data_IF_884257582149
#
_entry.id   IF_884257582149
#
_cell.length_a   1.000
_cell.length_b   1.000
_cell.length_c   1.000
_cell.angle_alpha   90.00
_cell.angle_beta   90.00
_cell.angle_gamma   90.00
#
_symmetry.space_group_name_H-M   'P 1'
#
loop_
_entity.id
_entity.type
_entity.pdbx_description
1 polymer ?
#
# COMPACT_ATOMS: atom_id res chain seq x y z
N UNK A 1 -13.84 10.59 12.42
CA UNK A 1 -13.62 9.48 12.35
C UNK A 1 -13.61 8.72 11.26
N UNK A 2 -12.84 8.73 10.35
CA UNK A 2 -12.61 7.74 9.35
C UNK A 2 -11.12 8.16 8.84
N UNK A 3 -10.80 6.46 8.78
CA UNK A 3 -9.15 6.43 8.72
C UNK A 3 -8.51 6.48 7.68
N UNK A 4 -7.57 7.51 7.25
CA UNK A 4 -7.19 7.52 5.81
C UNK A 4 -6.55 6.32 5.43
N UNK A 5 -7.17 5.51 4.09
CA UNK A 5 -7.11 4.43 3.15
C UNK A 5 -6.61 4.84 1.82
N UNK A 6 -6.00 5.63 1.09
CA UNK A 6 -5.84 6.37 0.04
C UNK A 6 -4.12 6.05 -0.50
N UNK A 7 -3.77 4.95 0.16
CA UNK A 7 -2.00 4.37 -0.99
C UNK A 7 -2.34 3.78 -1.98
N UNK A 8 -3.72 3.24 -2.27
CA UNK A 8 -3.63 2.26 -2.88
C UNK A 8 -4.20 2.13 -4.90
N UNK A 9 -3.80 3.80 -5.29
CA UNK A 9 -4.44 3.55 -6.83
C UNK A 9 -3.50 3.94 -7.54
N UNK A 10 -2.25 3.07 -7.39
CA UNK A 10 -1.31 2.94 -8.35
C UNK A 10 -0.94 1.29 -8.27
N UNK A 11 -0.98 0.66 -7.49
CA UNK A 11 -0.79 -0.40 -7.76
C UNK A 11 -1.99 -1.23 -8.21
N UNK A 12 -3.23 -0.46 -8.57
CA UNK A 12 -4.67 -1.51 -9.15
C UNK A 12 -5.11 -0.71 -10.19
N UNK A 13 -5.12 0.83 -10.64
CA UNK A 13 -5.75 1.41 -11.47
C UNK A 13 -4.89 1.65 -12.92
N UNK A 14 -4.42 0.51 -13.10
CA UNK A 14 -3.27 0.58 -14.75
C UNK A 14 -3.64 -0.37 -15.58
N UNK A 15 -5.04 -0.78 -15.74
CA UNK A 15 -5.62 -1.89 -16.69
C UNK A 15 -6.04 -0.59 -17.55
N UNK A 16 -5.18 -0.19 -18.42
CA UNK A 16 -5.44 0.20 -19.97
C UNK A 16 -4.11 0.54 -21.00
N UNK A 17 -3.46 0.47 -21.49
CA UNK A 17 -2.81 0.72 -22.50
C UNK A 17 -1.46 0.28 -22.47
N UNK A 18 -1.00 -0.90 -23.38
CA UNK A 18 0.15 -1.27 -23.48
C UNK A 18 1.47 -1.36 -22.58
N UNK A 19 1.69 -1.81 -21.63
CA UNK A 19 2.47 -2.27 -21.31
C UNK A 19 3.36 -3.23 -20.98
N UNK A 20 4.62 -3.19 -21.05
CA UNK A 20 5.05 -4.72 -20.97
C UNK A 20 5.18 -5.65 -19.54
N UNK A 21 4.50 -7.00 -19.43
CA UNK A 21 4.54 -7.51 -18.29
C UNK A 21 5.42 -7.40 -17.55
N UNK A 22 4.81 -6.67 -16.00
CA UNK A 22 5.77 -6.09 -15.17
C UNK A 22 5.60 -7.24 -13.75
N UNK A 23 6.54 -7.33 -13.25
CA UNK A 23 6.78 -8.71 -12.20
C UNK A 23 6.83 -7.42 -11.07
N UNK A 24 5.85 -7.27 -9.92
CA UNK A 24 5.66 -6.64 -8.68
C UNK A 24 5.44 -7.26 -7.24
N UNK A 25 6.57 -6.97 -6.62
CA UNK A 25 6.62 -6.97 -5.30
C UNK A 25 5.97 -6.19 -4.25
N UNK A 26 5.37 -6.82 -3.22
CA UNK A 26 4.14 -5.42 -2.31
C UNK A 26 4.71 -6.77 -0.68
N UNK A 27 5.15 -5.80 -0.23
CA UNK A 27 5.33 -6.61 1.24
C UNK A 27 4.13 -6.07 2.20
N UNK A 28 3.49 -6.55 2.97
CA UNK A 28 2.71 -6.85 4.44
C UNK A 28 3.42 -6.66 5.60
N UNK A 29 2.79 -5.89 6.89
CA UNK A 29 3.46 -6.47 7.85
C UNK A 29 1.85 -6.88 8.61
N UNK A 30 1.78 -7.66 9.43
CA UNK A 30 0.66 -7.97 9.31
C UNK A 30 0.38 -8.56 11.76
N UNK A 31 -0.43 -8.21 12.43
CA UNK A 31 -0.41 -8.50 13.80
C UNK A 31 -1.51 -9.90 14.10
N UNK A 32 -0.73 -11.50 14.46
CA UNK A 32 -1.56 -12.41 15.20
C UNK A 32 -3.05 -11.57 15.78
N UNK A 33 -4.13 -12.26 15.23
CA UNK A 33 -5.63 -11.46 15.23
C UNK A 33 -6.30 -12.76 16.54
N UNK A 34 -6.08 -14.12 15.69
CA UNK A 34 -6.39 -15.52 16.59
C UNK A 34 -5.34 -16.26 15.96
N UNK A 35 -5.49 -17.30 16.69
CA UNK A 35 -4.48 -18.37 16.88
C UNK A 35 -4.96 -19.83 17.16
N UNK A 36 -5.18 -20.63 16.66
CA UNK A 36 -4.87 -22.37 17.22
C UNK A 36 -4.31 -23.17 17.37
N UNK A 37 -2.96 -22.19 16.64
CA UNK A 37 -1.52 -23.03 16.81
C UNK A 37 -0.85 -22.70 17.88
N UNK A 38 -0.40 -23.38 18.63
CA UNK A 38 -0.01 -23.35 20.41
C UNK A 38 1.78 -22.12 20.23
N UNK A 39 2.53 -22.68 19.02
CA UNK A 39 3.38 -21.98 18.37
C UNK A 39 3.42 -21.16 17.91
N UNK A 40 2.63 -20.32 17.72
CA UNK A 40 1.83 -19.05 16.56
C UNK A 40 1.03 -18.39 17.90
N UNK A 41 1.44 -17.28 18.33
CA UNK A 41 1.01 -16.05 20.02
C UNK A 41 -0.15 -14.83 18.92
N UNK A 42 -1.12 -14.35 19.63
CA UNK A 42 -1.63 -13.69 19.66
C UNK A 42 -0.55 -12.59 20.19
N UNK A 43 -0.75 -11.68 19.00
CA UNK A 43 0.23 -10.16 19.10
C UNK A 43 1.39 -10.60 18.35
N UNK A 44 1.82 -11.61 17.95
CA UNK A 44 2.87 -12.19 17.22
C UNK A 44 2.84 -11.13 15.21
N UNK A 45 3.92 -10.42 15.50
CA UNK A 45 3.88 -9.63 14.22
C UNK A 45 4.27 -11.16 12.77
N UNK A 46 3.90 -10.64 11.98
CA UNK A 46 4.00 -11.49 10.55
C UNK A 46 4.43 -10.69 9.31
N UNK A 47 5.63 -10.94 8.86
CA UNK A 47 6.14 -10.42 7.25
C UNK A 47 6.04 -10.96 6.53
N UNK A 48 4.88 -10.48 5.49
CA UNK A 48 4.38 -10.84 4.02
C UNK A 48 4.86 -10.28 3.18
N UNK A 49 5.04 -11.37 1.77
CA UNK A 49 5.27 -10.86 0.50
C UNK A 49 4.15 -11.30 -0.13
N UNK A 50 3.75 -10.51 -1.40
CA UNK A 50 3.21 -10.87 -2.45
C UNK A 50 3.87 -10.67 -3.61
N UNK A 51 4.34 -11.40 -4.80
CA UNK A 51 4.91 -11.00 -5.58
C UNK A 51 3.89 -11.38 -6.97
N UNK A 52 3.36 -10.55 -7.65
CA UNK A 52 2.52 -10.82 -8.77
C UNK A 52 3.06 -10.58 -10.18
N UNK A 53 2.36 -11.13 -11.40
CA UNK A 53 2.28 -10.48 -12.58
C UNK A 53 1.16 -9.63 -13.00
N UNK A 54 1.95 -8.25 -13.63
CA UNK A 54 0.59 -7.51 -14.34
C UNK A 54 -0.33 -8.12 -14.93
N UNK A 55 0.42 -8.69 -15.92
CA UNK A 55 -0.04 -9.28 -17.25
C UNK A 55 -1.31 -10.15 -17.03
N UNK A 56 -1.81 -11.22 -15.88
CA UNK A 56 -2.78 -12.06 -15.85
C UNK A 56 -4.13 -11.73 -16.26
N UNK A 57 -4.33 -12.36 -17.46
CA UNK A 57 -5.89 -12.40 -18.15
C UNK A 57 -6.81 -12.99 -17.02
N UNK A 58 -7.57 -12.38 -17.53
CA UNK A 58 -9.07 -12.35 -16.66
C UNK A 58 -9.83 -13.50 -18.11
N UNK A 59 -10.16 -14.74 -16.68
CA UNK A 59 -10.68 -16.03 -17.14
C UNK A 59 -12.40 -15.93 -17.23
N UNK A 60 -13.07 -15.10 -17.31
CA UNK A 60 -14.90 -14.82 -18.00
C UNK A 60 -15.46 -15.09 -16.79
N UNK A 61 -14.73 -15.85 -15.01
CA UNK A 61 -15.76 -16.52 -14.01
C UNK A 61 -15.70 -16.24 -12.78
N UNK A 62 -15.07 -14.70 -12.66
CA UNK A 62 -15.43 -13.52 -11.38
C UNK A 62 -13.67 -14.19 -11.12
N UNK A 63 -12.77 -14.81 -11.27
CA UNK A 63 -11.47 -15.41 -11.76
C UNK A 63 -10.16 -14.38 -12.33
N UNK A 64 -9.08 -14.09 -11.63
CA UNK A 64 -8.09 -14.08 -12.33
C UNK A 64 -6.96 -15.38 -12.00
N UNK A 65 -6.26 -15.88 -13.11
CA UNK A 65 -5.09 -16.54 -12.70
C UNK A 65 -4.03 -16.22 -13.12
N UNK A 66 -3.09 -15.78 -12.14
CA UNK A 66 -2.06 -15.61 -11.55
C UNK A 66 -0.95 -17.06 -11.70
N UNK A 67 -0.73 -17.55 -13.25
CA UNK A 67 0.13 -18.64 -13.45
C UNK A 67 1.46 -18.67 -13.82
N UNK A 68 1.56 -16.83 -13.53
CA UNK A 68 3.18 -16.39 -13.89
C UNK A 68 4.22 -17.41 -12.94
N UNK A 69 4.84 -17.56 -13.38
CA UNK A 69 6.42 -18.10 -12.64
C UNK A 69 6.98 -17.12 -11.64
N UNK A 70 7.07 -17.48 -10.80
CA UNK A 70 7.56 -16.43 -9.53
C UNK A 70 6.58 -15.64 -8.81
N UNK A 71 5.46 -15.53 -9.27
CA UNK A 71 4.07 -15.40 -8.32
C UNK A 71 3.91 -15.90 -7.05
N UNK A 72 4.03 -15.52 -5.88
CA UNK A 72 4.22 -16.13 -4.54
C UNK A 72 3.83 -15.35 -3.65
N UNK A 73 2.48 -16.04 -2.79
CA UNK A 73 3.15 -15.29 -0.94
C UNK A 73 4.01 -15.91 -0.20
N UNK A 74 4.28 -15.08 0.42
CA UNK A 74 5.47 -15.38 1.55
C UNK A 74 5.17 -14.63 2.75
N UNK A 75 5.03 -15.47 3.68
CA UNK A 75 4.92 -15.11 4.99
C UNK A 75 5.81 -15.51 6.21
N UNK A 76 6.20 -14.99 6.88
CA UNK A 76 7.79 -15.18 8.01
C UNK A 76 7.47 -14.79 9.30
N UNK A 77 7.08 -15.54 10.13
CA UNK A 77 6.67 -15.57 11.83
C UNK A 77 7.07 -15.28 12.45
N UNK A 78 7.23 -14.61 13.85
CA UNK A 78 8.45 -14.18 14.69
C UNK A 78 9.41 -15.55 14.73
N UNK A 79 8.69 -16.91 15.19
CA UNK A 79 9.49 -18.53 15.46
C UNK A 79 10.53 -18.95 14.18
N UNK A 80 10.53 -18.00 13.08
CA UNK A 80 10.81 -18.33 12.28
C UNK A 80 10.44 -19.06 11.05
N UNK A 81 9.11 -19.94 11.58
CA UNK A 81 8.46 -20.23 10.76
C UNK A 81 8.28 -19.44 9.37
N UNK A 82 8.89 -19.74 7.96
CA UNK A 82 8.33 -19.39 6.79
C UNK A 82 7.61 -20.23 5.85
N UNK A 83 6.24 -19.73 5.63
CA UNK A 83 5.05 -19.92 4.60
C UNK A 83 5.27 -19.87 3.59
N UNK A 84 5.46 -20.54 2.41
CA UNK A 84 5.18 -19.76 0.79
C UNK A 84 3.99 -20.58 0.28
N UNK A 85 3.51 -19.81 -0.74
CA UNK A 85 2.22 -20.35 -1.55
C UNK A 85 3.47 -21.46 -2.66
N UNK A 86 3.45 -22.48 -3.21
CA UNK A 86 4.28 -23.43 -4.51
C UNK A 86 4.61 -22.91 -5.35
N UNK A 87 5.80 -22.21 -5.49
CA UNK A 87 5.42 -21.39 -6.69
C UNK A 87 5.31 -22.70 -8.46
N UNK A 88 4.95 -23.77 -7.88
CA UNK A 88 4.91 -24.73 -8.90
C UNK A 88 2.94 -24.50 -9.07
N UNK A 89 2.09 -23.88 -8.22
CA UNK A 89 1.20 -24.19 -8.31
C UNK A 89 0.07 -22.90 -8.95
N UNK A 90 -0.42 -22.51 -9.44
CA UNK A 90 -0.94 -21.09 -9.85
C UNK A 90 -1.69 -20.50 -8.32
N UNK A 91 -1.45 -19.36 -8.62
CA UNK A 91 -1.90 -18.68 -7.42
C UNK A 91 -3.27 -18.03 -8.12
N UNK A 92 -4.47 -18.22 -7.56
CA UNK A 92 -5.63 -17.28 -8.02
C UNK A 92 -5.88 -16.25 -6.97
N UNK A 93 -6.49 -15.50 -7.99
CA UNK A 93 -6.89 -14.38 -7.44
C UNK A 93 -8.28 -14.07 -7.47
N UNK A 94 -9.46 -14.38 -6.56
CA UNK A 94 -10.63 -14.17 -6.59
C UNK A 94 -10.76 -12.97 -6.15
N UNK A 95 -11.70 -12.25 -7.20
CA UNK A 95 -12.99 -11.09 -6.57
C UNK A 95 -14.57 -11.43 -6.46
N UNK A 96 -14.78 -11.16 -5.37
CA UNK A 96 -16.16 -11.17 -4.39
C UNK A 96 -16.67 -10.05 -4.72
N UNK A 97 -18.10 -9.77 -4.32
CA UNK A 97 -18.57 -8.96 -4.00
C UNK A 97 -19.83 -8.99 -3.15
N UNK A 98 -19.55 -8.23 -2.17
CA UNK A 98 -20.11 -8.19 -0.61
C UNK A 98 -21.36 -7.09 -0.32
N UNK A 99 -22.05 -6.99 -0.26
CA UNK A 99 -23.24 -5.72 0.04
C UNK A 99 -23.38 -5.95 1.46
N UNK A 100 -22.96 -4.90 2.56
CA UNK A 100 -23.54 -4.41 3.73
C UNK A 100 -24.62 -3.57 3.55
N UNK A 101 -26.22 -3.97 4.17
CA UNK A 101 -27.03 -2.75 4.34
C UNK A 101 -27.26 -1.92 5.62
N UNK A 102 -26.23 -0.82 5.42
CA UNK A 102 -26.24 0.03 6.26
C UNK A 102 -26.65 1.17 5.54
N UNK A 103 -27.84 2.00 5.70
CA UNK A 103 -27.52 3.32 5.29
C UNK A 103 -26.73 5.04 5.32
N UNK A 104 -25.90 5.49 4.72
CA UNK A 104 -26.13 4.98 2.86
C UNK A 104 -25.34 3.36 2.48
N UNK A 105 -25.82 2.88 1.59
CA UNK A 105 -25.62 1.52 1.33
C UNK A 105 -24.03 0.97 0.71
N UNK A 106 -23.16 0.57 1.76
CA UNK A 106 -22.25 0.37 1.32
C UNK A 106 -21.60 -0.91 0.74
N UNK A 107 -20.66 -1.04 -0.62
CA UNK A 107 -20.41 -2.39 -1.31
C UNK A 107 -18.97 -2.21 -1.11
N UNK A 108 -19.09 -3.61 -0.05
CA UNK A 108 -17.43 -4.71 0.05
C UNK A 108 -17.18 -5.39 -1.29
N UNK A 109 -15.75 -4.88 -1.83
CA UNK A 109 -14.68 -5.86 -2.88
C UNK A 109 -13.80 -6.58 -2.26
N UNK A 110 -13.80 -7.95 -2.37
CA UNK A 110 -12.79 -8.58 -1.78
C UNK A 110 -11.88 -9.48 -2.73
N UNK A 111 -10.76 -8.94 -2.69
CA UNK A 111 -9.82 -9.97 -3.58
C UNK A 111 -9.08 -10.44 -3.06
N UNK A 112 -9.32 -12.01 -2.82
CA UNK A 112 -8.54 -12.77 -2.14
C UNK A 112 -7.13 -13.41 -3.11
N UNK A 113 -6.11 -13.10 -2.91
CA UNK A 113 -4.84 -14.04 -3.49
C UNK A 113 -4.60 -15.29 -2.64
N UNK A 114 -5.35 -16.79 -2.89
CA UNK A 114 -4.87 -17.73 -2.31
C UNK A 114 -3.99 -18.41 -2.83
N UNK A 115 -3.66 -19.85 -2.52
CA UNK A 115 -3.54 -21.12 -3.11
C UNK A 115 -3.58 -21.79 -1.78
N UNK A 116 -4.26 -23.09 -2.81
CA UNK A 116 -4.62 -24.47 -1.95
C UNK A 116 -3.22 -25.46 -2.03
N UNK A 117 -2.23 -24.65 -2.24
CA UNK A 117 -1.08 -25.22 -2.71
C UNK A 117 0.09 -24.69 -1.80
N UNK A 118 0.92 -24.60 -0.26
CA UNK A 118 1.68 -23.83 0.40
C UNK A 118 2.29 -24.99 0.70
N UNK A 119 3.82 -24.42 1.04
CA UNK A 119 4.81 -25.23 1.75
C UNK A 119 5.20 -24.28 2.76
N UNK A 120 5.85 -25.39 3.55
CA UNK A 120 6.98 -24.43 4.92
C UNK A 120 8.09 -24.75 5.14
N UNK A 121 8.92 -24.02 5.23
CA UNK A 121 10.33 -24.18 5.54
C UNK A 121 10.83 -25.38 6.54
N UNK A 122 9.90 -25.94 7.56
CA UNK A 122 9.61 -26.86 8.08
C UNK A 122 8.70 -28.27 7.81
N UNK A 123 8.97 -28.83 8.61
CA UNK A 123 7.62 -30.15 8.29
C UNK A 123 6.26 -29.85 8.24
N UNK A 124 6.14 -28.84 8.89
CA UNK A 124 4.82 -28.37 8.74
C UNK A 124 4.42 -28.49 7.95
N UNK A 125 2.91 -28.97 7.60
CA UNK A 125 2.15 -29.34 6.47
C UNK A 125 1.12 -27.61 6.06
N UNK A 126 0.74 -27.13 5.25
CA UNK A 126 0.36 -26.23 4.71
C UNK A 126 -0.48 -26.37 3.96
N UNK A 127 -2.12 -26.16 4.38
CA UNK A 127 -2.90 -26.32 3.54
C UNK A 127 -3.27 -25.47 2.64
N UNK A 128 -3.77 -24.13 2.99
CA UNK A 128 -4.15 -23.00 2.86
C UNK A 128 -3.20 -21.45 3.02
N UNK A 129 -3.40 -21.25 1.96
CA UNK A 129 -2.73 -19.23 2.43
C UNK A 129 -3.38 -18.11 1.81
N UNK A 130 -4.25 -17.51 2.45
CA UNK A 130 -5.30 -16.45 2.07
C UNK A 130 -4.48 -14.75 2.32
N UNK A 131 -4.36 -14.27 1.59
CA UNK A 131 -4.20 -12.27 2.09
C UNK A 131 -5.35 -11.87 1.26
N UNK A 132 -6.33 -11.43 1.78
CA UNK A 132 -7.51 -10.39 1.12
C UNK A 132 -7.55 -9.12 1.60
N UNK A 133 -7.75 -8.38 0.52
CA UNK A 133 -7.83 -7.22 0.33
C UNK A 133 -9.29 -6.94 0.09
N UNK A 134 -9.90 -5.78 0.97
CA UNK A 134 -11.11 -5.27 0.85
C UNK A 134 -11.53 -3.84 0.20
N UNK A 135 -12.42 -3.87 -0.72
CA UNK A 135 -12.88 -2.49 -0.89
C UNK A 135 -14.07 -2.01 -0.73
N UNK A 136 -14.50 -0.51 -0.17
CA UNK A 136 -15.76 -0.14 0.32
C UNK A 136 -15.65 1.12 -0.84
N UNK A 137 -17.02 0.60 -1.90
CA UNK A 137 -17.50 1.32 -2.80
C UNK A 137 -18.61 2.05 -2.44
N UNK A 138 -19.24 3.19 -3.04
CA UNK A 138 -20.58 3.91 -2.19
C UNK A 138 -21.71 3.66 -3.43
N UNK A 139 -21.44 3.17 -4.77
CA UNK A 139 -22.26 2.86 -5.70
C UNK A 139 -22.71 1.36 -5.80
N UNK A 140 -24.17 1.14 -6.08
CA UNK A 140 -24.32 -0.37 -6.36
C UNK A 140 -23.76 -0.81 -7.68
N UNK A 141 -22.78 -2.46 -8.13
CA UNK A 141 -22.17 -1.96 -8.97
C UNK A 141 -22.80 -3.04 -9.58
N UNK A 142 -23.97 -3.49 -8.89
CA UNK A 142 -25.20 -4.22 -10.31
C UNK A 142 -24.89 -6.00 -10.49
N UNK A 143 -23.49 -6.49 -9.43
CA UNK A 143 -23.12 -7.45 -9.64
C UNK A 143 -22.02 -7.79 -10.59
N UNK A 144 -21.46 -6.41 -10.94
CA UNK A 144 -20.38 -6.16 -11.96
C UNK A 144 -19.31 -6.62 -11.58
N UNK A 145 -18.15 -7.41 -11.77
CA UNK A 145 -16.58 -7.44 -11.68
C UNK A 145 -16.07 -6.16 -11.97
N UNK A 146 -15.93 -5.18 -11.44
CA UNK A 146 -14.62 -4.19 -11.40
C UNK A 146 -13.55 -4.41 -11.90
N UNK A 147 -13.29 -4.34 -13.39
CA UNK A 147 -12.15 -4.33 -13.62
C UNK A 147 -11.26 -2.95 -14.08
N UNK A 148 -12.16 -2.22 -13.56
CA UNK A 148 -11.33 -0.67 -13.82
C UNK A 148 -12.00 0.25 -12.37
N UNK A 149 -10.72 0.68 -11.44
CA UNK A 149 -11.56 1.10 -10.16
C UNK A 149 -11.48 2.73 -9.96
N UNK A 150 -11.62 3.37 -11.04
CA UNK A 150 -11.02 5.10 -11.41
C UNK A 150 -12.19 5.82 -11.13
N UNK A 151 -13.63 5.51 -10.05
CA UNK A 151 -14.01 6.87 -9.61
C UNK A 151 -14.88 6.51 -9.10
N UNK A 152 -14.90 5.22 -7.99
CA UNK A 152 -16.00 5.19 -6.54
C UNK A 152 -15.62 4.54 -5.24
N UNK A 153 -14.28 4.37 -5.34
CA UNK A 153 -14.09 4.13 -4.21
C UNK A 153 -13.92 4.24 -3.21
N UNK A 154 -14.87 4.47 -1.95
CA UNK A 154 -14.93 5.55 -0.77
C UNK A 154 -13.82 4.84 -0.03
N UNK A 155 -13.31 3.68 0.59
CA UNK A 155 -11.85 3.44 1.32
C UNK A 155 -11.77 2.27 0.91
N UNK A 156 -10.54 1.88 0.79
CA UNK A 156 -9.72 0.40 0.58
C UNK A 156 -9.36 0.20 1.99
N UNK A 157 -9.61 -1.42 1.97
CA UNK A 157 -9.22 -1.84 3.88
C UNK A 157 -8.31 -3.36 3.12
N UNK A 158 -7.03 -3.32 3.68
CA UNK A 158 -6.82 -4.73 3.34
C UNK A 158 -6.70 -5.46 5.38
N UNK A 159 -7.44 -6.37 5.28
CA UNK A 159 -8.31 -7.06 6.14
C UNK A 159 -7.07 -8.03 6.62
N UNK A 160 -6.98 -9.01 6.66
CA UNK A 160 -6.22 -10.04 7.23
C UNK A 160 -5.64 -11.10 6.14
N UNK A 161 -5.04 -11.68 6.79
CA UNK A 161 -4.09 -13.02 5.83
C UNK A 161 -4.57 -14.15 6.90
N UNK A 162 -4.87 -15.23 6.70
CA UNK A 162 -5.08 -16.19 7.24
C UNK A 162 -4.21 -17.42 6.32
N UNK A 163 -3.88 -18.57 7.21
CA UNK A 163 -3.08 -19.79 7.17
C UNK A 163 -3.33 -20.52 7.92
N UNK A 164 -3.50 -22.16 7.26
CA UNK A 164 -3.57 -23.58 7.90
C UNK A 164 -2.26 -23.70 8.15
N UNK A 165 -1.58 -24.18 9.41
CA UNK A 165 -0.04 -24.55 9.90
C UNK A 165 -0.63 -25.86 10.44
N UNK A 166 -0.17 -27.38 9.81
CA UNK A 166 -1.09 -28.40 11.10
C UNK A 166 -2.12 -29.09 10.94
N UNK A 167 -3.20 -28.02 10.21
CA UNK A 167 -4.65 -28.14 10.09
C UNK A 167 -5.09 -27.08 11.53
N UNK A 168 -3.75 -26.33 11.79
CA UNK A 168 -4.78 -24.82 12.85
C UNK A 168 -4.35 -23.65 12.12
N UNK A 169 -5.66 -22.95 12.57
CA UNK A 169 -5.87 -22.00 11.66
C UNK A 169 -5.21 -20.71 12.80
N UNK A 170 -4.14 -19.76 11.78
CA UNK A 170 -3.94 -18.52 12.33
C UNK A 170 -4.84 -17.56 11.36
N UNK A 171 -4.87 -16.57 12.11
CA UNK A 171 -5.52 -15.26 11.37
C UNK A 171 -4.56 -14.28 11.88
N UNK A 172 -4.10 -12.94 11.10
CA UNK A 172 -3.53 -11.62 11.24
C UNK A 172 -4.10 -10.42 10.66
N UNK A 173 -4.22 -9.77 10.99
CA UNK A 173 -4.85 -8.34 10.51
C UNK A 173 -3.89 -7.34 10.15
N UNK A 174 -3.46 -7.46 8.84
CA UNK A 174 -2.68 -6.09 8.24
C UNK A 174 -2.45 -4.91 8.89
N UNK A 175 -0.96 -4.30 9.27
CA UNK A 175 -0.78 -2.74 10.08
C UNK A 175 -0.03 -2.36 9.15
N UNK A 176 1.11 -2.92 8.30
CA UNK A 176 1.69 -1.78 7.07
C UNK A 176 1.68 -2.89 6.40
N UNK A 177 1.79 -1.55 5.56
CA UNK A 177 2.00 -2.21 4.04
C UNK A 177 3.31 -1.61 2.99
N UNK A 178 3.57 -1.66 2.47
CA UNK A 178 5.37 -1.40 2.02
C UNK A 178 5.28 -2.47 0.44
N UNK A 179 5.85 -1.66 -0.75
CA UNK A 179 6.21 -2.32 -1.96
C UNK A 179 7.73 -2.30 -1.78
N UNK A 180 8.33 -3.89 -1.84
CA UNK A 180 9.40 -3.93 -1.52
C UNK A 180 9.97 -4.07 -2.72
N UNK A 181 11.63 -3.67 -2.90
CA UNK A 181 12.11 -3.53 -2.08
C UNK A 181 12.38 -1.87 -1.60
N UNK A 182 12.75 -2.20 0.06
CA UNK A 182 12.95 -1.23 0.24
C UNK A 182 13.45 0.66 -0.49
N UNK A 183 13.10 1.35 -0.09
CA UNK A 183 13.06 2.63 -1.10
C UNK A 183 14.46 2.98 -1.02
N UNK A 184 15.66 2.90 -1.61
CA UNK A 184 16.78 3.75 -1.50
C UNK A 184 16.58 5.02 -1.13
N UNK A 185 15.68 5.91 -1.24
CA UNK A 185 15.78 7.01 -0.81
C UNK A 185 14.73 7.32 0.52
N UNK A 186 15.18 7.88 1.37
CA UNK A 186 14.09 8.30 2.21
C UNK A 186 13.79 9.96 2.31
N UNK A 187 12.93 10.30 2.19
CA UNK A 187 12.35 11.82 2.44
C UNK A 187 11.47 11.83 3.38
N UNK A 188 12.01 13.46 4.73
CA UNK A 188 11.19 13.82 5.76
C UNK A 188 10.88 15.08 4.82
N UNK A 189 9.44 15.67 6.38
CA UNK A 189 8.97 16.97 6.22
C UNK A 189 9.02 16.79 7.32
N UNK A 190 9.23 18.39 8.10
CA UNK A 190 9.66 18.98 9.52
C UNK A 190 8.90 20.12 9.67
N UNK A 191 7.78 20.16 9.98
CA UNK A 191 7.09 21.99 10.40
C UNK A 191 8.00 22.18 11.51
N UNK A 192 7.93 23.53 11.37
CA UNK A 192 8.40 24.81 12.65
C UNK A 192 7.22 24.93 13.55
N UNK A 193 5.76 24.31 13.15
CA UNK A 193 4.81 24.37 14.11
C UNK A 193 3.94 25.83 14.57
N UNK A 194 3.41 26.49 13.79
CA UNK A 194 2.26 27.78 14.68
C UNK A 194 0.97 27.26 14.11
N UNK A 195 0.16 27.48 14.89
CA UNK A 195 -1.63 27.50 13.98
C UNK A 195 -1.45 28.86 12.74
N UNK A 196 -1.95 28.69 11.49
CA UNK A 196 -2.32 29.39 10.75
C UNK A 196 -3.34 30.62 11.41
N UNK A 197 -3.12 31.64 10.56
CA UNK A 197 -4.86 32.66 10.80
C UNK A 197 -5.89 32.30 9.75
N UNK A 198 -7.54 32.60 10.48
CA UNK A 198 -8.01 32.63 9.80
C UNK A 198 -7.67 33.18 8.15
N UNK A 199 -7.19 34.39 8.60
CA UNK A 199 -6.94 35.07 7.20
C UNK A 199 -5.84 34.57 6.31
N UNK A 200 -5.56 33.24 6.64
CA UNK A 200 -4.42 32.69 6.19
C UNK A 200 -2.91 32.93 5.98
N UNK A 201 -1.98 32.75 5.74
CA UNK A 201 -0.74 33.15 5.90
C UNK A 201 0.41 32.29 4.82
N UNK A 202 1.78 31.91 5.65
CA UNK A 202 2.78 31.15 5.19
C UNK A 202 2.88 30.20 6.04
N UNK A 203 3.22 29.12 5.64
CA UNK A 203 3.91 27.86 6.26
C UNK A 203 5.47 27.40 5.73
N UNK A 204 6.30 27.69 7.04
CA UNK A 204 7.63 27.49 6.35
C UNK A 204 7.60 26.25 7.52
N UNK A 205 8.59 25.03 6.91
CA UNK A 205 9.22 23.69 6.80
C UNK A 205 10.15 23.51 6.24
N UNK A 206 10.85 22.18 6.91
CA UNK A 206 12.21 21.77 6.02
C UNK A 206 10.97 20.74 5.46
N UNK A 207 12.18 20.51 4.03
CA UNK A 207 12.31 19.25 3.26
C UNK A 207 13.46 18.52 3.44
N UNK A 208 13.55 17.15 3.89
CA UNK A 208 14.85 16.29 3.38
C UNK A 208 14.63 15.06 2.25
N UNK A 209 15.32 15.21 1.70
CA UNK A 209 15.58 13.81 1.24
C UNK A 209 17.20 13.34 0.99
N UNK A 210 17.11 12.16 1.08
CA UNK A 210 18.35 11.29 0.92
C UNK A 210 18.49 10.09 0.77
N UNK A 211 19.70 9.76 -0.38
CA UNK A 211 19.91 8.29 -1.09
C UNK A 211 20.46 7.97 -0.36
N UNK A 212 20.05 6.83 0.17
CA UNK A 212 20.50 6.05 1.61
C UNK A 212 21.59 4.79 0.76
N UNK A 213 21.69 4.90 -0.81
CA UNK A 213 22.43 3.70 -1.32
C UNK A 213 23.53 4.10 -1.88
N UNK A 214 24.24 3.27 -1.99
CA UNK A 214 25.72 3.79 -2.58
C UNK A 214 25.64 3.76 -4.27
N UNK A 215 24.45 3.43 -4.89
CA UNK A 215 24.45 4.14 -6.43
C UNK A 215 24.35 5.01 -6.93
N UNK A 216 24.03 5.75 -7.90
CA UNK A 216 22.91 7.16 -8.56
C UNK A 216 21.64 6.56 -8.44
N UNK A 217 20.38 7.12 -7.81
CA UNK A 217 18.96 7.38 -8.17
C UNK A 217 18.65 8.37 -8.37
N UNK A 218 17.76 8.21 -9.66
CA UNK A 218 16.56 8.44 -9.64
C UNK A 218 15.34 8.52 -9.59
N UNK A 219 14.96 9.81 -9.42
CA UNK A 219 13.41 9.49 -8.41
C UNK A 219 12.39 10.95 -8.77
N UNK A 220 11.34 10.35 -8.89
CA UNK A 220 9.96 12.04 -8.71
C UNK A 220 10.01 11.93 -7.41
N UNK A 221 9.91 13.13 -6.87
CA UNK A 221 9.36 13.68 -6.18
C UNK A 221 7.86 14.65 -6.06
N UNK A 222 7.03 14.47 -5.17
CA UNK A 222 5.54 15.45 -4.76
C UNK A 222 5.45 15.50 -4.04
N UNK A 223 4.21 16.51 -3.86
CA UNK A 223 3.95 16.52 -2.51
C UNK A 223 2.26 16.99 -2.49
N UNK A 224 1.56 16.88 -1.75
CA UNK A 224 -0.26 17.00 -1.62
C UNK A 224 -0.37 17.29 -0.94
N UNK A 225 -1.47 18.02 -0.01
CA UNK A 225 -1.82 18.50 1.21
C UNK A 225 -3.39 17.89 1.70
N UNK A 226 -3.89 17.05 2.62
CA UNK A 226 -5.21 16.40 3.00
C UNK A 226 -5.81 18.06 3.77
N UNK A 227 -6.59 18.35 3.79
CA UNK A 227 -8.10 19.38 4.43
C UNK A 227 -8.43 18.14 5.39
N UNK A 228 -9.26 18.96 6.12
CA UNK A 228 -9.83 18.57 7.52
C UNK A 228 -11.06 17.72 7.14
N UNK A 229 -11.63 17.88 5.38
CA UNK A 229 -12.65 16.90 5.43
C UNK A 229 -12.27 16.03 4.64
N UNK A 230 -11.22 15.72 4.12
CA UNK A 230 -10.25 14.67 3.54
C UNK A 230 -9.83 14.74 2.07
N UNK A 231 -10.16 16.13 1.82
CA UNK A 231 -10.08 16.55 0.38
C UNK A 231 -8.55 16.81 -0.12
N UNK A 232 -7.71 15.86 -0.67
CA UNK A 232 -6.60 16.10 -1.26
C UNK A 232 -6.35 17.45 -2.28
N UNK A 233 -5.55 18.49 -2.12
CA UNK A 233 -5.02 19.94 -2.62
C UNK A 233 -3.79 19.15 -2.97
N UNK A 234 -3.83 19.08 -4.50
CA UNK A 234 -2.27 19.03 -5.00
C UNK A 234 -1.48 20.09 -5.10
N UNK A 235 0.04 20.22 -4.46
CA UNK A 235 0.48 21.39 -4.06
C UNK A 235 1.73 21.19 -4.85
N UNK A 236 2.39 20.23 -5.27
CA UNK A 236 3.45 20.45 -6.06
C UNK A 236 3.56 19.47 -7.17
N UNK A 237 3.60 19.70 -8.38
CA UNK A 237 3.67 18.19 -9.17
C UNK A 237 4.53 17.41 -9.21
N UNK A 238 4.71 16.44 -10.11
CA UNK A 238 6.11 15.53 -9.33
C UNK A 238 7.53 16.11 -10.40
N UNK A 239 8.12 15.84 -9.81
CA UNK A 239 9.59 16.63 -10.06
C UNK A 239 11.16 15.30 -10.01
N UNK A 240 11.42 15.89 -11.48
CA UNK A 240 12.48 14.43 -11.50
C UNK A 240 13.85 15.16 -10.53
N UNK A 241 14.40 14.27 -9.65
CA UNK A 241 15.77 14.77 -9.65
C UNK A 241 16.61 13.07 -9.55
N UNK A 242 17.74 13.69 -10.01
CA UNK A 242 19.06 12.34 -9.99
C UNK A 242 19.33 12.94 -8.55
N UNK A 243 19.86 12.04 -7.16
CA UNK A 243 20.56 11.84 -6.23
C UNK A 243 21.97 10.94 -6.66
N UNK A 244 23.06 11.76 -6.23
CA UNK A 244 24.39 10.70 -6.37
C UNK A 244 24.22 9.87 -5.30
N UNK A 245 25.61 8.89 -5.36
CA UNK A 245 25.52 7.68 -3.61
C UNK A 245 25.60 8.84 -2.32
N UNK A 246 24.41 8.33 -1.16
CA UNK A 246 25.20 9.03 -0.08
C UNK A 246 24.33 10.79 -0.70
N UNK A 247 23.60 11.49 -1.38
CA UNK A 247 23.27 12.62 -1.73
C UNK A 247 22.01 13.15 -0.44
N UNK A 248 22.15 13.82 0.31
CA UNK A 248 21.36 14.57 0.64
C UNK A 248 20.76 16.09 0.63
N UNK A 249 19.38 15.82 0.17
CA UNK A 249 18.89 17.36 -0.89
C UNK A 249 18.06 17.85 0.32
N UNK A 250 18.74 18.91 1.03
CA UNK A 250 17.92 19.90 2.42
C UNK A 250 17.60 20.82 1.45
N UNK A 251 16.36 21.14 1.95
CA UNK A 251 15.61 22.40 1.83
C UNK A 251 15.07 22.91 3.33
N UNK A 252 15.65 23.70 3.82
CA UNK A 252 15.58 24.40 5.25
C UNK A 252 14.67 25.33 5.41
N UNK A 253 14.26 25.96 4.40
CA UNK A 253 13.07 27.15 4.51
C UNK A 253 12.30 27.14 2.98
N UNK A 254 11.64 25.86 3.11
CA UNK A 254 10.50 25.34 1.94
C UNK A 254 9.35 26.46 3.04
N UNK A 255 8.50 26.97 1.84
CA UNK A 255 7.56 27.29 1.93
C UNK A 255 5.96 26.94 1.47
N UNK A 256 5.04 27.36 2.22
CA UNK A 256 3.76 27.84 1.08
C UNK A 256 2.80 28.82 1.81
N UNK A 257 2.00 29.16 0.82
CA UNK A 257 0.78 29.63 1.05
C UNK A 257 -0.23 29.30 1.23
N UNK A 258 -0.88 29.49 2.80
CA UNK A 258 -2.36 29.07 2.97
C UNK A 258 -3.22 30.02 2.57
N UNK A 259 -3.85 30.44 2.10
CA UNK A 259 -4.86 31.47 1.33
C UNK A 259 -6.20 31.22 2.50
N UNK A 260 -6.79 32.52 2.65
CA UNK A 260 -7.61 32.74 3.44
C UNK A 260 -8.67 32.48 3.39
N UNK A 261 -9.25 31.48 2.34
CA UNK A 261 -10.67 30.74 1.41
C UNK A 261 -10.66 29.50 2.02
N UNK A 262 -9.04 28.59 2.58
CA UNK A 262 -9.36 27.42 3.04
C UNK A 262 -10.17 27.40 3.97
N UNK A 263 -10.94 26.21 4.56
CA UNK A 263 -11.85 26.25 6.24
C UNK A 263 -10.61 26.12 6.96
N UNK A 264 -11.36 26.09 8.06
CA UNK A 264 -10.69 25.64 9.15
C UNK A 264 -10.62 24.49 9.48
N UNK A 265 -9.43 24.29 10.26
CA UNK A 265 -9.44 22.86 10.50
C UNK A 265 -7.62 22.31 10.85
N UNK A 266 -8.16 20.98 11.08
CA UNK A 266 -5.99 20.04 10.75
C UNK A 266 -6.67 20.04 9.36
N UNK A 267 -5.21 20.07 9.11
CA UNK A 267 -4.53 19.65 7.73
C UNK A 267 -3.34 18.60 8.12
N UNK A 268 -3.21 18.01 6.97
CA UNK A 268 -1.90 17.34 6.64
C UNK A 268 -1.08 17.38 5.38
N UNK A 269 0.10 17.60 5.80
CA UNK A 269 0.89 17.55 3.81
C UNK A 269 1.80 16.26 4.14
N UNK A 270 1.67 16.29 2.45
CA UNK A 270 2.50 14.90 2.81
C UNK A 270 3.81 14.93 1.63
N UNK A 271 4.71 14.48 2.02
CA UNK A 271 5.93 14.90 0.78
C UNK A 271 6.11 13.21 0.28
N UNK A 272 6.25 12.66 -0.30
CA UNK A 272 6.45 11.79 -1.37
C UNK A 272 7.73 11.22 -2.44
N UNK A 273 8.53 10.36 -2.79
CA UNK A 273 9.07 10.38 -3.80
C UNK A 273 8.81 8.99 -4.32
N UNK A 274 9.06 8.54 -5.64
CA UNK A 274 9.13 6.90 -6.46
C UNK A 274 10.90 6.88 -6.97
N UNK A 275 11.25 6.01 -7.02
CA UNK A 275 12.61 5.76 -7.56
C UNK A 275 11.98 5.63 -9.26
N UNK A 276 12.90 6.28 -9.93
CA UNK A 276 12.42 5.89 -11.26
C UNK A 276 13.24 4.79 -12.01
N UNK A 277 14.63 4.88 -11.30
CA UNK A 277 15.84 4.18 -12.15
C UNK A 277 16.89 4.24 -10.75
N UNK A 278 17.33 2.62 -10.45
CA UNK A 278 18.83 3.05 -10.12
C UNK A 278 19.83 2.12 -10.01
N UNK A 279 19.04 1.26 -11.31
CA UNK A 279 19.84 -0.20 -11.70
C UNK A 279 20.48 -1.20 -10.55
N UNK A 280 19.61 -1.27 -9.85
CA UNK A 280 19.32 -2.03 -8.69
C UNK A 280 18.16 -2.81 -8.47
N UNK A 281 17.25 -2.43 -9.28
CA UNK A 281 15.95 -3.40 -9.16
C UNK A 281 14.66 -2.93 -8.09
N UNK A 282 14.91 -1.47 -8.12
CA UNK A 282 14.66 -0.72 -6.84
C UNK A 282 13.06 0.02 -7.56
N UNK A 283 12.99 0.19 -8.53
CA UNK A 283 12.54 1.06 -9.45
C UNK A 283 10.95 0.77 -9.09
N UNK A 284 10.11 1.95 -9.02
CA UNK A 284 8.77 1.22 -8.05
C UNK A 284 8.88 1.68 -7.18
N UNK A 285 9.69 1.51 -6.22
CA UNK A 285 9.98 1.90 -4.83
C UNK A 285 9.51 3.34 -4.10
N UNK A 286 8.60 3.54 -2.75
CA UNK A 286 8.13 4.90 -2.28
C UNK A 286 8.36 4.83 -0.76
N UNK A 287 8.87 6.17 -1.41
CA UNK A 287 8.85 7.05 0.46
C UNK A 287 7.85 7.94 0.71
N UNK A 288 7.71 8.04 1.83
CA UNK A 288 6.55 9.10 2.47
C UNK A 288 7.26 9.90 3.53
N UNK A 289 6.60 10.96 3.59
CA UNK A 289 6.81 10.95 5.09
C UNK A 289 5.77 12.48 5.51
N UNK A 290 4.97 12.80 6.50
CA UNK A 290 3.86 13.90 6.42
C UNK A 290 3.98 14.76 8.07
N UNK A 291 3.40 15.46 7.73
CA UNK A 291 3.24 16.15 9.12
C UNK A 291 2.11 17.50 9.43
N UNK A 292 1.51 17.33 10.45
CA UNK A 292 0.05 18.27 10.72
C UNK A 292 0.37 19.55 10.92
N UNK A 293 -0.70 20.50 10.30
CA UNK A 293 -0.82 21.88 10.28
C UNK A 293 -2.08 22.54 10.82
N UNK A 294 -2.78 23.35 11.34
CA UNK A 294 -3.60 23.99 11.51
C UNK A 294 -3.79 24.94 11.03
N UNK A 295 -5.19 25.54 10.56
CA UNK A 295 -6.12 27.06 10.52
C UNK A 295 -6.89 27.49 11.55
N UNK A 296 -7.03 28.24 11.60
CA UNK A 296 -8.02 28.74 12.49
C UNK A 296 -9.31 29.66 12.05
#
# INVERSE_FOLDING_TARGET
MKMMIKVFAIALSMITFFANAEIVTVGFKSTVSYSDNPDISVGETIDISLTYDTASAFDGGNIYFDISPGSNITATFENGLVVNTNPAAPNKIDMYSYSYEVAPATFNYDTNFHSYDAVSNTAATVMNMDLLLSNVVSTNPNNALRVTWDDDVSAFSIKDFNVMIDGLFVQSTITEISTAPESPVTVEATTYSAPISSYGGRLYFIRDVINTSTNTVEIKRWAYITWPDGTHYNRDSPKKFILDPMEQNIQTSAYFTVPSYWPAGTYEYHLNSIVVQDGQGNEGTVSQDSFMFTKE
#
